data_IF_100112886769
#
_entry.id   IF_100112886769
#
_cell.length_a   1.000
_cell.length_b   1.000
_cell.length_c   1.000
_cell.angle_alpha   90.00
_cell.angle_beta   90.00
_cell.angle_gamma   90.00
#
_symmetry.space_group_name_H-M   'P 1'
#
loop_
_entity.id
_entity.type
_entity.pdbx_description
1 polymer ?
#
# COMPACT_ATOMS: atom_id res chain seq x y z
N UNK A 1 66.24 26.99 -50.46
CA UNK A 1 65.23 26.06 -49.39
C UNK A 1 64.29 26.32 -49.91
N UNK A 2 63.79 24.92 -50.35
CA UNK A 2 62.53 24.84 -51.46
C UNK A 2 61.45 24.46 -50.59
N UNK A 3 60.23 25.29 -50.28
CA UNK A 3 58.98 25.81 -49.86
C UNK A 3 58.49 24.02 -50.42
N UNK A 4 58.30 22.82 -49.89
CA UNK A 4 57.22 22.01 -50.21
C UNK A 4 56.15 22.12 -49.93
N UNK A 5 54.96 22.55 -50.53
CA UNK A 5 53.38 22.27 -49.94
C UNK A 5 53.11 20.82 -49.17
N UNK A 6 52.90 20.99 -48.39
CA UNK A 6 52.65 19.75 -47.54
C UNK A 6 51.04 19.32 -48.26
N UNK A 7 50.98 18.32 -49.54
CA UNK A 7 49.49 17.94 -49.51
C UNK A 7 49.20 17.21 -48.51
N UNK A 8 48.64 17.80 -47.88
CA UNK A 8 47.09 16.96 -46.89
C UNK A 8 46.42 16.52 -47.27
N UNK A 9 46.09 15.33 -47.82
CA UNK A 9 44.65 14.76 -48.28
C UNK A 9 43.97 14.13 -46.86
N UNK A 10 43.99 14.96 -46.26
CA UNK A 10 42.98 14.48 -45.00
C UNK A 10 41.44 15.31 -45.01
N UNK A 11 40.83 14.86 -43.87
CA UNK A 11 39.56 15.44 -43.95
C UNK A 11 39.31 16.70 -43.39
N UNK A 12 40.98 17.29 -42.46
CA UNK A 12 41.07 18.62 -42.03
C UNK A 12 41.33 19.15 -43.22
N UNK A 13 41.48 19.40 -44.30
CA UNK A 13 41.66 19.98 -45.60
C UNK A 13 40.84 20.76 -46.33
N UNK A 14 39.18 19.99 -45.77
CA UNK A 14 38.17 20.58 -46.29
C UNK A 14 37.91 21.77 -45.45
N UNK A 15 37.92 21.66 -43.89
CA UNK A 15 37.66 22.45 -43.39
C UNK A 15 38.36 23.85 -43.07
N UNK A 16 39.76 23.41 -43.39
CA UNK A 16 40.67 24.57 -43.44
C UNK A 16 40.59 25.35 -44.88
N UNK A 17 39.67 25.11 -45.90
CA UNK A 17 40.00 25.36 -47.68
C UNK A 17 38.42 26.50 -47.31
N UNK A 18 37.88 26.08 -46.12
CA UNK A 18 35.76 26.81 -46.00
C UNK A 18 35.68 27.28 -44.81
N UNK A 19 37.17 28.07 -44.25
CA UNK A 19 36.93 28.83 -42.79
C UNK A 19 35.04 29.33 -42.43
N UNK A 20 34.69 29.86 -43.54
CA UNK A 20 32.91 30.60 -43.06
C UNK A 20 32.48 28.98 -42.28
N UNK A 21 32.43 28.27 -43.64
CA UNK A 21 31.72 26.99 -43.17
C UNK A 21 32.00 25.91 -42.22
N UNK A 22 33.15 26.16 -41.56
CA UNK A 22 33.32 25.31 -40.66
C UNK A 22 32.63 26.21 -39.29
N UNK A 23 33.35 27.85 -39.42
CA UNK A 23 32.06 28.56 -37.90
C UNK A 23 31.23 28.77 -38.29
N UNK A 24 30.56 28.64 -39.44
CA UNK A 24 28.65 28.20 -39.36
C UNK A 24 28.10 27.02 -39.01
N UNK A 25 29.09 25.40 -39.28
CA UNK A 25 29.09 24.26 -38.95
C UNK A 25 29.26 24.45 -36.82
N UNK A 26 30.43 25.07 -37.07
CA UNK A 26 30.79 25.15 -35.17
C UNK A 26 29.66 26.14 -34.32
N UNK A 27 29.02 26.99 -34.95
CA UNK A 27 28.25 27.40 -34.54
C UNK A 27 26.49 26.36 -34.29
N UNK A 28 26.25 26.28 -35.18
CA UNK A 28 25.09 25.11 -35.69
C UNK A 28 25.16 24.17 -34.28
N UNK A 29 26.54 23.48 -34.63
CA UNK A 29 26.73 22.45 -33.55
C UNK A 29 26.50 22.88 -31.74
N UNK A 30 27.08 24.28 -31.55
CA UNK A 30 26.82 24.77 -30.08
C UNK A 30 25.70 25.01 -29.81
N UNK A 31 24.93 25.87 -31.05
CA UNK A 31 23.49 25.50 -30.95
C UNK A 31 22.64 24.56 -30.92
N UNK A 32 22.93 23.51 -31.34
CA UNK A 32 22.37 21.96 -31.03
C UNK A 32 22.46 21.64 -29.39
N UNK A 33 23.89 21.89 -28.82
CA UNK A 33 23.92 21.22 -27.89
C UNK A 33 23.33 22.03 -26.72
N UNK A 34 23.25 23.42 -26.91
CA UNK A 34 22.48 24.15 -26.03
C UNK A 34 20.85 23.87 -25.90
N UNK A 35 20.71 23.71 -27.12
CA UNK A 35 19.04 22.91 -27.18
C UNK A 35 19.09 22.15 -26.36
N UNK A 36 19.72 21.14 -26.49
CA UNK A 36 19.73 19.41 -26.30
C UNK A 36 20.10 19.68 -24.53
N UNK A 37 21.19 20.51 -24.40
CA UNK A 37 21.39 20.51 -22.47
C UNK A 37 19.62 20.83 -22.40
N UNK A 38 19.23 22.25 -22.44
CA UNK A 38 17.90 22.27 -21.82
C UNK A 38 16.59 21.55 -21.84
N UNK A 39 16.48 20.62 -22.99
CA UNK A 39 15.55 19.26 -22.76
C UNK A 39 16.10 18.51 -22.28
N UNK A 40 17.13 18.28 -22.02
CA UNK A 40 17.71 16.93 -20.69
C UNK A 40 16.67 16.92 -19.82
N UNK A 41 15.95 16.24 -19.05
CA UNK A 41 15.46 15.95 -17.86
C UNK A 41 16.01 15.62 -17.00
N UNK A 42 16.65 16.73 -16.21
CA UNK A 42 16.77 16.64 -14.92
C UNK A 42 15.98 15.94 -13.94
N UNK A 43 16.63 14.87 -13.03
CA UNK A 43 16.03 14.32 -12.18
C UNK A 43 17.19 14.58 -10.82
N UNK A 44 16.36 14.79 -9.60
CA UNK A 44 17.05 15.26 -8.40
C UNK A 44 17.61 14.27 -7.83
N UNK A 45 17.64 12.86 -8.18
CA UNK A 45 17.77 11.68 -7.56
C UNK A 45 18.16 10.96 -8.47
N UNK A 46 19.77 10.33 -8.27
CA UNK A 46 19.68 8.78 -9.11
C UNK A 46 18.24 8.01 -9.38
N UNK A 47 17.62 7.67 -10.17
CA UNK A 47 16.89 6.69 -10.31
C UNK A 47 17.35 4.85 -9.50
N UNK A 48 17.36 5.21 -8.48
CA UNK A 48 18.04 3.32 -7.64
C UNK A 48 17.12 2.85 -7.42
N UNK A 49 16.42 1.96 -8.21
CA UNK A 49 15.13 1.64 -8.60
C UNK A 49 15.34 -0.15 -8.10
N UNK A 50 15.57 -0.14 -6.71
CA UNK A 50 15.60 -1.44 -6.62
C UNK A 50 13.92 -1.98 -5.83
N UNK A 51 13.57 -3.19 -6.99
CA UNK A 51 12.50 -3.11 -7.24
C UNK A 51 12.12 -3.81 -6.03
N UNK A 52 10.95 -3.36 -4.86
CA UNK A 52 10.80 -3.34 -3.71
C UNK A 52 9.19 -3.32 -3.57
N UNK A 53 8.99 -4.20 -3.02
CA UNK A 53 7.70 -4.97 -1.95
C UNK A 53 7.40 -4.65 -0.98
N UNK A 54 6.25 -4.18 -0.45
CA UNK A 54 6.19 -3.55 1.21
C UNK A 54 4.46 -4.38 1.68
N UNK A 55 5.01 -4.99 2.39
CA UNK A 55 3.64 -6.09 3.34
C UNK A 55 3.17 -5.57 4.32
N UNK A 56 1.90 -5.38 4.43
CA UNK A 56 1.25 -4.57 5.43
C UNK A 56 0.00 -5.23 5.66
N UNK A 57 0.17 -5.95 7.73
CA UNK A 57 -0.56 -6.48 8.49
C UNK A 57 -1.12 -5.61 9.64
N UNK A 58 -2.31 -5.72 9.43
CA UNK A 58 -3.21 -5.15 10.35
C UNK A 58 -3.70 -6.00 11.59
N UNK A 59 -3.32 -5.50 13.18
CA UNK A 59 -3.84 -6.10 14.14
C UNK A 59 -4.79 -4.94 15.08
N UNK A 60 -5.60 -4.80 15.07
CA UNK A 60 -5.87 -3.72 15.88
C UNK A 60 -5.93 -3.91 17.29
N UNK A 61 -5.46 -3.17 17.98
CA UNK A 61 -5.59 -3.67 19.82
C UNK A 61 -3.96 -4.59 19.96
N UNK A 62 -3.38 -5.53 19.33
CA UNK A 62 -2.08 -5.92 19.57
C UNK A 62 -1.14 -5.10 20.21
N UNK A 63 -0.48 -5.13 21.19
CA UNK A 63 0.63 -4.34 21.67
C UNK A 63 1.82 -4.63 20.62
N UNK A 64 3.02 -3.54 20.35
CA UNK A 64 4.55 -3.98 19.44
C UNK A 64 4.67 -4.91 19.56
N UNK A 65 5.22 -5.93 20.87
CA UNK A 65 5.62 -6.97 21.14
C UNK A 65 4.57 -8.33 20.66
N UNK A 66 3.61 -8.14 20.75
CA UNK A 66 2.49 -9.08 19.80
C UNK A 66 2.20 -9.21 18.79
N UNK A 67 2.91 -7.80 18.06
CA UNK A 67 2.93 -8.02 16.39
C UNK A 67 4.16 -8.62 15.96
N UNK A 68 5.30 -8.49 16.53
CA UNK A 68 6.40 -8.79 16.22
C UNK A 68 6.42 -10.73 16.80
N UNK A 69 5.94 -10.80 17.44
CA UNK A 69 5.78 -12.35 17.63
C UNK A 69 4.90 -13.11 16.94
N UNK A 70 3.35 -13.16 17.01
CA UNK A 70 2.56 -13.42 16.35
C UNK A 70 2.21 -13.49 15.10
N UNK A 71 2.86 -12.01 14.31
CA UNK A 71 2.37 -11.83 13.15
C UNK A 71 3.76 -11.41 12.16
N UNK A 72 5.07 -10.51 12.61
CA UNK A 72 6.07 -10.34 11.84
C UNK A 72 6.79 -11.29 11.59
N UNK A 73 7.26 -11.98 12.73
CA UNK A 73 8.22 -13.18 12.50
C UNK A 73 7.74 -14.47 12.32
N UNK A 74 6.63 -14.92 12.15
CA UNK A 74 5.31 -15.85 10.98
C UNK A 74 6.16 -15.59 9.63
N UNK A 75 5.50 -14.03 9.31
CA UNK A 75 5.83 -13.78 7.96
C UNK A 75 7.47 -13.10 7.28
N UNK A 76 8.20 -13.12 8.65
CA UNK A 76 9.40 -13.30 8.36
C UNK A 76 9.84 -14.52 7.63
N UNK A 77 9.64 -15.14 8.27
CA UNK A 77 10.24 -16.56 8.49
C UNK A 77 9.83 -17.45 6.68
N UNK A 78 8.50 -16.91 6.29
CA UNK A 78 7.71 -17.63 4.90
C UNK A 78 8.64 -16.46 3.67
N UNK A 79 8.88 -15.46 3.74
CA UNK A 79 9.01 -14.27 3.55
C UNK A 79 10.52 -14.35 3.34
N UNK A 80 11.25 -14.83 4.21
CA UNK A 80 12.50 -15.20 3.99
C UNK A 80 13.34 -16.18 3.37
N UNK A 81 12.24 -16.98 2.65
CA UNK A 81 12.35 -18.15 1.66
C UNK A 81 12.50 -17.75 0.49
N UNK A 82 12.05 -16.49 0.19
CA UNK A 82 11.70 -16.35 -1.72
C UNK A 82 13.59 -15.82 -2.20
N UNK A 83 13.54 -16.02 -3.07
CA UNK A 83 14.82 -16.23 -4.10
C UNK A 83 15.44 -14.76 -4.45
N UNK A 84 15.86 -13.88 -4.24
CA UNK A 84 16.62 -12.66 -4.80
C UNK A 84 16.15 -11.82 -3.66
N UNK A 85 15.52 -11.74 -2.46
CA UNK A 85 15.52 -10.88 -1.86
C UNK A 85 17.07 -10.40 -1.23
N UNK A 86 17.17 -9.13 -0.95
CA UNK A 86 18.72 -8.63 -0.97
C UNK A 86 18.69 -7.74 0.15
N UNK A 87 17.37 -7.41 0.71
CA UNK A 87 17.33 -7.03 1.40
C UNK A 87 15.93 -6.93 2.77
N UNK A 88 15.50 -7.25 4.15
CA UNK A 88 14.47 -7.80 4.31
C UNK A 88 14.64 -6.80 5.42
N UNK A 89 13.66 -5.68 5.70
CA UNK A 89 13.50 -4.76 6.84
C UNK A 89 11.57 -5.15 7.61
N UNK A 90 12.12 -4.94 8.72
CA UNK A 90 10.39 -5.19 9.65
C UNK A 90 10.28 -4.00 10.61
N UNK A 91 9.38 -3.63 10.80
CA UNK A 91 9.13 -2.45 11.76
C UNK A 91 7.65 -3.49 12.25
N UNK A 92 7.56 -3.22 13.89
CA UNK A 92 6.17 -3.30 14.12
C UNK A 92 5.82 -2.52 15.48
N UNK A 93 4.78 -1.96 15.25
CA UNK A 93 3.86 -1.16 16.04
C UNK A 93 2.73 -1.52 16.49
N UNK A 94 2.39 -0.65 17.37
CA UNK A 94 1.12 -0.45 17.95
C UNK A 94 -0.10 -1.48 17.22
N UNK A 95 -0.63 -2.82 16.59
CA UNK A 95 -1.63 -2.97 15.82
C UNK A 95 -1.19 -2.93 14.27
N UNK A 96 0.32 -2.74 13.97
CA UNK A 96 0.91 -2.55 12.69
C UNK A 96 1.72 -3.09 12.35
N UNK A 97 1.93 -4.33 11.17
CA UNK A 97 3.54 -4.87 10.96
C UNK A 97 3.79 -4.57 9.60
N UNK A 98 4.72 -3.52 9.37
CA UNK A 98 5.56 -3.36 7.83
C UNK A 98 6.77 -3.79 7.78
N UNK A 99 6.29 -5.17 6.47
CA UNK A 99 7.74 -5.37 6.17
C UNK A 99 8.05 -5.32 4.68
N UNK A 100 9.60 -4.72 4.43
CA UNK A 100 10.09 -4.26 3.11
C UNK A 100 10.73 -4.98 2.62
N UNK A 101 10.99 -5.62 1.59
CA UNK A 101 11.47 -6.70 0.55
C UNK A 101 12.25 -5.86 -0.40
N UNK A 102 13.41 -6.04 -0.58
CA UNK A 102 14.09 -4.98 -1.49
C UNK A 102 14.85 -6.57 -2.38
N UNK A 103 14.63 -6.33 -3.69
CA UNK A 103 14.90 -7.66 -4.38
C UNK A 103 16.34 -7.72 -5.65
N UNK A 104 16.98 -8.42 -6.19
CA UNK A 104 18.16 -8.19 -6.79
C UNK A 104 17.20 -7.13 -8.53
N UNK A 105 17.90 -6.60 -8.97
CA UNK A 105 17.45 -5.81 -9.76
C UNK A 105 17.08 -6.37 -11.42
N UNK A 106 18.13 -7.49 -11.43
CA UNK A 106 17.60 -8.14 -12.45
C UNK A 106 16.32 -9.36 -12.41
N UNK A 107 15.79 -9.22 -10.84
CA UNK A 107 14.85 -9.83 -10.61
C UNK A 107 13.37 -9.16 -11.19
N UNK A 108 12.46 -9.80 -11.66
CA UNK A 108 11.19 -9.78 -12.32
C UNK A 108 10.07 -9.26 -10.50
N UNK A 109 9.51 -7.52 -11.13
CA UNK A 109 8.49 -7.76 -9.92
C UNK A 109 7.50 -8.23 -9.70
N UNK A 110 6.93 -8.65 -11.04
CA UNK A 110 5.60 -9.51 -10.60
C UNK A 110 5.80 -10.48 -10.36
N UNK A 111 6.77 -11.26 -10.84
CA UNK A 111 7.20 -12.56 -10.43
C UNK A 111 7.39 -12.61 -8.75
N UNK A 112 8.24 -12.10 -8.44
CA UNK A 112 8.30 -11.56 -7.09
C UNK A 112 7.03 -11.66 -5.68
N UNK A 113 6.07 -10.71 -6.54
CA UNK A 113 4.82 -10.68 -6.03
C UNK A 113 4.15 -11.71 -5.85
N UNK A 114 4.35 -12.70 -7.28
CA UNK A 114 3.69 -13.95 -6.85
C UNK A 114 4.06 -14.89 -5.34
N UNK A 115 5.52 -14.61 -5.60
CA UNK A 115 6.09 -15.42 -4.18
C UNK A 115 5.83 -15.15 -3.17
N UNK A 116 5.67 -13.36 -3.15
CA UNK A 116 5.13 -13.26 -1.76
C UNK A 116 4.14 -13.44 -1.38
N UNK A 117 2.86 -13.55 -2.77
CA UNK A 117 1.38 -13.79 -2.14
C UNK A 117 1.45 -15.34 -1.50
N UNK A 118 2.11 -15.99 -2.42
CA UNK A 118 2.02 -17.31 -1.74
C UNK A 118 2.36 -17.71 -0.60
N UNK A 119 4.10 -16.92 -0.07
CA UNK A 119 4.72 -16.82 1.40
C UNK A 119 3.56 -16.57 2.28
N UNK A 120 3.08 -15.49 1.87
CA UNK A 120 1.86 -14.47 2.77
C UNK A 120 0.90 -15.79 3.23
N UNK A 121 0.32 -16.72 2.15
CA UNK A 121 -0.15 -17.36 2.10
C UNK A 121 -0.29 -18.86 3.11
N UNK A 122 0.82 -19.22 2.84
CA UNK A 122 1.82 -20.16 3.77
C UNK A 122 2.05 -19.98 5.05
N UNK A 123 2.12 -18.37 5.08
CA UNK A 123 2.20 -18.06 6.79
C UNK A 123 1.26 -18.87 7.80
N UNK A 124 1.33 -19.27 8.98
CA UNK A 124 1.02 -19.27 10.08
C UNK A 124 0.63 -18.13 10.61
N UNK A 125 -0.64 -17.25 10.38
CA UNK A 125 -1.06 -16.68 11.44
C UNK A 125 -2.32 -16.54 12.12
N UNK A 126 -2.18 -15.82 13.35
CA UNK A 126 -3.69 -15.91 13.80
C UNK A 126 -4.56 -15.84 13.67
N UNK A 127 -5.66 -16.61 13.57
CA UNK A 127 -7.65 -16.74 12.49
C UNK A 127 -7.78 -15.54 13.68
N UNK A 128 -7.60 -14.48 14.61
CA UNK A 128 -8.05 -13.87 15.14
C UNK A 128 -8.18 -12.48 13.95
N UNK A 129 -6.85 -12.67 12.99
CA UNK A 129 -6.36 -11.12 12.11
C UNK A 129 -7.71 -10.67 11.04
N UNK A 130 -8.49 -9.42 11.49
CA UNK A 130 -9.90 -9.16 10.74
C UNK A 130 -9.37 -8.78 9.71
N UNK A 131 -8.36 -8.55 8.97
CA UNK A 131 -7.86 -8.35 7.63
C UNK A 131 -6.51 -9.42 7.21
N UNK A 132 -6.27 -10.25 6.19
CA UNK A 132 -4.96 -10.52 5.61
C UNK A 132 -4.05 -9.92 5.55
N UNK A 133 -2.71 -10.26 5.65
CA UNK A 133 -1.50 -9.70 4.98
C UNK A 133 -1.58 -9.01 3.53
N UNK A 134 -1.63 -7.48 3.37
CA UNK A 134 -1.59 -6.77 2.07
C UNK A 134 -0.35 -6.71 1.26
N UNK A 135 0.30 -6.91 0.38
CA UNK A 135 1.30 -5.89 -0.51
C UNK A 135 1.56 -5.13 -1.08
N UNK A 136 2.15 -4.33 -1.60
CA UNK A 136 2.40 -3.00 -2.52
C UNK A 136 3.37 -3.05 -3.15
N UNK A 137 3.54 -2.82 -4.73
CA UNK A 137 4.69 -2.40 -5.13
C UNK A 137 5.30 -1.35 -5.19
N UNK A 138 4.60 -0.52 -4.67
CA UNK A 138 5.19 0.70 -4.62
C UNK A 138 5.79 0.92 -3.19
N UNK A 139 6.98 1.96 -2.37
CA UNK A 139 7.38 2.12 -1.23
C UNK A 139 7.01 2.82 -0.77
N UNK A 140 6.27 2.78 0.31
CA UNK A 140 4.99 4.05 0.89
C UNK A 140 6.04 5.08 1.90
N UNK A 141 7.58 5.06 1.74
CA UNK A 141 8.14 6.07 2.20
C UNK A 141 8.60 7.41 0.99
N UNK A 142 8.26 6.68 -0.72
CA UNK A 142 8.15 7.45 -1.21
C UNK A 142 6.93 8.65 -1.37
N UNK A 143 8.23 10.02 -1.76
CA UNK A 143 7.29 10.97 -1.44
C UNK A 143 6.37 11.13 -2.70
N UNK A 144 5.00 11.27 -1.91
CA UNK A 144 4.00 11.06 -2.95
C UNK A 144 4.08 12.41 -4.02
N UNK A 145 3.78 12.73 -5.47
CA UNK A 145 4.19 13.08 -6.71
C UNK A 145 3.38 14.10 -6.47
N UNK A 146 1.80 13.98 -6.02
CA UNK A 146 0.72 14.85 -5.50
C UNK A 146 -0.19 14.28 -4.73
N UNK A 147 -0.59 15.75 -3.86
CA UNK A 147 -1.73 15.62 -2.89
C UNK A 147 -2.44 16.31 -3.01
N UNK A 148 -3.92 16.07 -3.25
CA UNK A 148 -5.05 16.35 -3.51
C UNK A 148 -5.84 16.46 -1.96
N UNK A 149 -6.65 17.97 -1.91
CA UNK A 149 -7.16 17.91 -0.45
C UNK A 149 -8.38 18.12 -0.75
N UNK A 150 -9.20 17.66 0.32
CA UNK A 150 -10.66 17.55 -0.27
C UNK A 150 -11.81 17.91 0.89
N UNK A 151 -12.52 19.17 0.53
CA UNK A 151 -13.08 19.74 1.95
C UNK A 151 -14.39 19.99 0.79
N UNK A 152 -15.36 20.01 2.26
CA UNK A 152 -16.43 20.73 1.96
C UNK A 152 -17.25 20.99 3.23
N UNK A 153 -18.17 22.38 2.47
CA UNK A 153 -18.89 23.03 3.59
C UNK A 153 -19.96 22.25 4.03
N UNK A 154 -20.68 21.59 3.73
CA UNK A 154 -22.00 21.00 3.21
C UNK A 154 -22.08 19.52 3.97
N UNK A 155 -20.93 18.84 4.06
CA UNK A 155 -20.85 17.58 4.28
C UNK A 155 -20.18 16.97 5.16
N UNK A 156 -20.70 16.39 6.05
CA UNK A 156 -19.85 15.87 7.48
C UNK A 156 -18.23 15.27 6.96
N UNK A 157 -17.68 15.48 7.76
CA UNK A 157 -16.05 14.65 7.24
C UNK A 157 -16.10 12.97 6.61
N UNK A 158 -17.12 12.37 7.36
CA UNK A 158 -16.63 11.13 7.48
C UNK A 158 -17.85 11.06 6.23
N UNK A 159 -18.61 11.52 5.35
CA UNK A 159 -19.10 11.16 4.12
C UNK A 159 -17.81 11.59 2.96
N UNK A 160 -17.12 12.56 3.32
CA UNK A 160 -16.23 13.27 2.15
C UNK A 160 -15.39 11.73 2.10
N UNK A 161 -14.50 11.44 3.48
CA UNK A 161 -13.96 10.42 3.10
C UNK A 161 -14.56 9.01 2.91
N UNK A 162 -15.61 8.82 2.78
CA UNK A 162 -16.36 7.35 1.96
C UNK A 162 -16.11 8.00 0.26
N UNK A 163 -16.06 9.04 -0.11
CA UNK A 163 -16.59 9.66 -0.99
C UNK A 163 -15.04 9.34 -1.71
N UNK A 164 -14.29 10.10 -0.87
CA UNK A 164 -12.63 9.86 -1.49
C UNK A 164 -12.30 8.00 -1.23
N UNK A 165 -12.84 7.35 -0.33
CA UNK A 165 -11.93 6.31 -0.40
C UNK A 165 -12.94 4.94 -1.24
N UNK A 166 -14.21 5.09 -1.84
CA UNK A 166 -15.34 4.31 -1.99
C UNK A 166 -15.00 4.67 -3.87
N UNK A 167 -14.49 6.03 -4.18
CA UNK A 167 -15.00 6.54 -5.70
C UNK A 167 -13.41 6.70 -6.03
N UNK A 168 -12.87 8.21 -5.38
CA UNK A 168 -12.01 8.63 -6.05
C UNK A 168 -10.40 7.82 -6.20
N UNK A 169 -10.23 7.27 -5.20
CA UNK A 169 -9.28 6.02 -4.83
C UNK A 169 -9.24 5.66 -6.20
N UNK A 170 -10.27 4.90 -6.31
CA UNK A 170 -10.63 3.86 -6.93
C UNK A 170 -10.16 4.26 -8.63
N UNK A 171 -10.70 5.64 -8.79
CA UNK A 171 -10.87 6.22 -9.91
C UNK A 171 -9.26 6.47 -10.16
N UNK A 172 -8.70 7.23 -9.23
CA UNK A 172 -7.20 7.49 -9.06
C UNK A 172 -6.43 6.21 -9.40
N UNK A 173 -6.29 4.96 -9.02
CA UNK A 173 -5.79 3.80 -9.04
C UNK A 173 -6.41 3.05 -10.45
N UNK A 174 -7.06 3.39 -11.32
CA UNK A 174 -7.17 2.89 -12.73
C UNK A 174 -6.18 3.92 -13.64
N UNK A 175 -5.62 4.83 -13.32
CA UNK A 175 -5.11 5.97 -13.79
C UNK A 175 -3.53 5.23 -14.65
N UNK A 176 -3.39 5.09 -15.61
CA UNK A 176 -2.17 4.46 -16.53
C UNK A 176 -0.78 5.31 -15.47
N UNK A 177 0.19 4.69 -14.91
CA UNK A 177 1.06 4.97 -13.94
C UNK A 177 1.10 6.12 -12.91
N UNK A 178 -0.27 5.61 -11.80
CA UNK A 178 -0.45 5.68 -10.78
C UNK A 178 0.07 4.37 -9.83
N UNK A 179 0.65 4.43 -9.67
CA UNK A 179 1.54 3.30 -8.44
C UNK A 179 0.98 2.90 -7.01
N UNK A 180 0.07 4.49 -6.36
CA UNK A 180 -0.17 4.04 -5.06
C UNK A 180 -1.27 5.17 -4.92
N UNK A 181 -2.37 5.30 -4.25
CA UNK A 181 -3.19 6.37 -4.39
C UNK A 181 -3.40 5.95 -2.72
N UNK A 182 -2.63 6.72 -1.39
CA UNK A 182 -3.45 6.76 -0.33
C UNK A 182 -3.95 7.47 0.06
N UNK A 183 -5.13 7.83 1.36
CA UNK A 183 -5.69 8.81 2.12
C UNK A 183 -5.23 9.15 3.49
N UNK A 184 -5.10 10.08 3.62
CA UNK A 184 -4.36 10.63 4.77
C UNK A 184 -5.63 11.23 5.42
N UNK A 185 -5.66 11.76 7.17
CA UNK A 185 -7.11 12.29 7.34
C UNK A 185 -8.15 11.78 7.45
N UNK A 186 -8.05 10.50 7.42
CA UNK A 186 -9.07 9.43 7.22
C UNK A 186 -10.08 9.50 8.26
N UNK A 187 -11.18 9.63 8.72
CA UNK A 187 -12.19 9.51 9.86
C UNK A 187 -12.77 8.25 9.71
N UNK A 188 -12.81 7.15 10.22
CA UNK A 188 -13.68 5.98 10.16
C UNK A 188 -14.58 5.60 11.17
N UNK A 189 -15.92 6.08 11.10
CA UNK A 189 -16.54 5.61 12.15
C UNK A 189 -16.48 4.01 12.92
N UNK A 190 -16.33 4.10 14.54
CA UNK A 190 -16.34 3.45 15.37
C UNK A 190 -16.69 3.40 16.58
N UNK A 191 -17.48 2.24 16.59
CA UNK A 191 -18.18 1.99 18.08
C UNK A 191 -17.64 1.89 19.02
N UNK A 192 -17.21 2.27 20.34
CA UNK A 192 -16.04 2.24 21.26
C UNK A 192 -16.94 1.59 22.33
N UNK A 193 -16.81 0.23 22.90
CA UNK A 193 -17.04 -0.31 23.78
C UNK A 193 -16.16 0.54 25.29
N UNK A 194 -16.91 0.98 26.27
CA UNK A 194 -15.98 1.14 26.87
C UNK A 194 -17.00 0.31 28.33
N UNK A 195 -15.96 -0.64 29.40
CA UNK A 195 -16.38 -1.19 30.36
C UNK A 195 -15.87 -0.77 31.58
N UNK A 196 -16.54 -0.95 32.91
CA UNK A 196 -16.39 -0.62 34.45
C UNK A 196 -15.67 -2.11 34.67
N UNK A 197 -14.76 -2.03 35.18
CA UNK A 197 -13.30 -3.71 35.64
C UNK A 197 -14.69 -3.99 37.32
N UNK A 198 -14.61 -2.43 37.85
CA UNK A 198 -14.65 -3.23 39.00
C UNK A 198 -16.60 -3.80 38.82
N UNK A 199 -17.10 -3.59 38.12
CA UNK A 199 -18.69 -4.21 37.80
C UNK A 199 -18.46 -5.50 37.19
N UNK A 200 -17.56 -5.65 35.92
CA UNK A 200 -17.42 -7.10 35.64
C UNK A 200 -17.24 -8.15 36.74
N UNK A 201 -16.13 -7.61 37.45
CA UNK A 201 -15.55 -8.36 38.57
C UNK A 201 -16.47 -9.18 39.57
N UNK A 202 -17.41 -7.98 39.87
CA UNK A 202 -18.82 -8.35 40.53
C UNK A 202 -19.60 -9.00 40.58
N UNK A 203 -19.67 -9.05 38.58
CA UNK A 203 -20.97 -10.50 38.26
C UNK A 203 -19.80 -11.37 37.92
N UNK A 204 -18.74 -10.98 38.24
CA UNK A 204 -17.84 -12.69 37.98
C UNK A 204 -17.68 -12.79 36.32
N UNK A 205 -17.95 -11.70 35.45
CA UNK A 205 -17.63 -11.64 34.35
C UNK A 205 -16.14 -11.40 33.60
N UNK A 206 -15.73 -11.22 32.48
CA UNK A 206 -14.07 -11.06 32.15
C UNK A 206 -14.44 -10.49 30.92
N UNK A 207 -13.43 -9.74 30.25
CA UNK A 207 -13.24 -8.71 28.98
C UNK A 207 -13.44 -9.73 28.22
N UNK A 208 -12.97 -10.98 28.37
CA UNK A 208 -13.36 -12.17 27.01
C UNK A 208 -14.97 -12.47 26.60
N UNK A 209 -15.67 -12.58 27.63
CA UNK A 209 -17.22 -12.54 27.77
C UNK A 209 -17.47 -11.65 27.08
N UNK A 210 -17.31 -10.62 27.26
CA UNK A 210 -17.90 -8.99 26.61
C UNK A 210 -17.24 -9.26 25.03
N UNK A 211 -16.10 -9.79 24.91
CA UNK A 211 -15.65 -9.85 23.53
C UNK A 211 -16.29 -10.53 22.65
N UNK A 212 -16.61 -11.86 23.43
CA UNK A 212 -17.17 -12.92 22.73
C UNK A 212 -18.83 -12.34 22.38
N UNK A 213 -19.76 -12.16 23.30
CA UNK A 213 -20.89 -11.55 23.50
C UNK A 213 -21.41 -10.64 22.20
N UNK A 214 -19.93 -9.65 22.10
CA UNK A 214 -20.29 -8.48 21.07
C UNK A 214 -20.36 -9.11 19.61
N UNK A 215 -18.93 -10.12 19.65
CA UNK A 215 -19.01 -10.84 18.33
C UNK A 215 -20.06 -11.93 17.76
N UNK A 216 -20.91 -12.48 19.15
CA UNK A 216 -21.95 -13.40 18.75
C UNK A 216 -23.22 -12.52 18.16
N UNK A 217 -23.19 -11.20 18.47
CA UNK A 217 -24.36 -10.59 18.84
C UNK A 217 -24.07 -9.53 17.38
N UNK A 218 -22.95 -10.13 16.65
CA UNK A 218 -23.00 -9.10 15.12
C UNK A 218 -22.16 -10.16 14.37
N UNK A 219 -22.90 -10.83 13.94
CA UNK A 219 -22.80 -12.28 13.20
C UNK A 219 -23.08 -11.74 11.54
N UNK A 220 -22.68 -11.64 10.64
CA UNK A 220 -23.09 -11.84 9.76
C UNK A 220 -22.71 -12.97 8.72
N UNK A 221 -23.74 -13.84 8.77
CA UNK A 221 -23.34 -15.35 8.26
C UNK A 221 -24.86 -15.60 7.34
N UNK A 222 -24.48 -16.79 6.79
CA UNK A 222 -25.83 -17.34 5.51
C UNK A 222 -26.55 -17.93 6.43
N UNK A 223 -27.86 -17.78 6.25
CA UNK A 223 -28.88 -18.54 7.55
C UNK A 223 -29.63 -19.53 7.06
N UNK A 224 -29.54 -19.73 5.70
CA UNK A 224 -29.55 -21.18 5.14
C UNK A 224 -31.10 -20.62 3.88
N UNK A 225 -31.51 -21.73 3.59
CA UNK A 225 -33.02 -21.40 2.31
C UNK A 225 -34.23 -22.29 2.53
N UNK A 226 -35.29 -22.10 2.43
CA UNK A 226 -36.25 -23.18 2.63
C UNK A 226 -36.95 -23.48 1.09
N UNK A 227 -36.67 -24.57 1.02
CA UNK A 227 -37.00 -24.88 -0.37
C UNK A 227 -38.65 -25.97 -0.66
N UNK A 228 -39.18 -24.94 -1.09
CA UNK A 228 -40.71 -25.62 -1.34
C UNK A 228 -40.43 -25.97 -2.66
N UNK A 229 -41.72 -26.93 -3.02
CA UNK A 229 -41.22 -27.77 -4.48
C UNK A 229 -41.41 -27.14 -5.67
N UNK A 230 -41.41 -25.64 -5.59
CA UNK A 230 -41.20 -24.76 -6.89
C UNK A 230 -40.33 -23.89 -7.06
N UNK A 231 -40.17 -23.34 -5.79
CA UNK A 231 -39.64 -21.98 -4.96
C UNK A 231 -38.39 -21.97 -4.24
N UNK A 232 -37.20 -21.89 -3.98
CA UNK A 232 -36.39 -21.62 -3.11
C UNK A 232 -36.05 -19.99 -2.40
N UNK A 233 -36.59 -19.77 -1.13
CA UNK A 233 -36.45 -18.41 -0.33
C UNK A 233 -35.08 -18.33 0.39
N UNK A 234 -33.95 -17.73 0.16
CA UNK A 234 -33.38 -17.59 0.83
C UNK A 234 -33.72 -16.43 2.04
N UNK A 235 -32.95 -17.13 3.74
CA UNK A 235 -33.17 -16.39 4.66
C UNK A 235 -32.58 -15.32 4.44
N UNK A 236 -33.02 -14.29 4.69
CA UNK A 236 -32.25 -12.95 5.65
C UNK A 236 -32.64 -12.28 6.50
N UNK A 237 -31.93 -12.10 7.40
CA UNK A 237 -32.28 -11.54 9.18
C UNK A 237 -31.28 -9.94 9.25
N UNK A 238 -31.71 -9.01 9.60
CA UNK A 238 -30.64 -7.96 10.04
C UNK A 238 -29.89 -8.09 11.48
N UNK A 239 -28.99 -8.85 11.39
CA UNK A 239 -28.03 -9.60 12.59
C UNK A 239 -27.21 -8.58 12.86
N UNK A 240 -27.27 -7.46 12.04
CA UNK A 240 -25.72 -6.44 12.41
C UNK A 240 -25.91 -4.88 13.28
N UNK A 241 -25.69 -5.11 13.95
CA UNK A 241 -25.41 -4.00 14.94
C UNK A 241 -25.13 -2.71 14.42
N UNK A 242 -26.34 -1.49 13.84
CA UNK A 242 -25.47 -0.52 12.81
C UNK A 242 -25.24 0.39 14.21
N UNK A 243 -25.56 1.09 15.16
CA UNK A 243 -25.15 2.15 15.99
C UNK A 243 -25.02 1.41 17.06
N UNK A 244 -24.44 3.10 17.96
CA UNK A 244 -24.10 2.30 19.63
C UNK A 244 -25.56 2.47 20.57
N UNK A 245 -26.74 2.75 19.89
CA UNK A 245 -27.70 2.50 20.77
C UNK A 245 -27.96 1.13 20.83
N UNK A 246 -27.77 -0.39 19.63
CA UNK A 246 -28.04 -1.27 19.40
C UNK A 246 -27.48 -1.68 20.53
N UNK A 247 -25.66 -1.69 20.20
CA UNK A 247 -24.67 -2.32 21.40
C UNK A 247 -25.24 -2.21 22.80
N UNK A 248 -25.79 -0.76 23.00
CA UNK A 248 -26.04 -0.63 24.30
C UNK A 248 -26.92 -1.81 25.25
N UNK A 249 -27.96 -2.22 24.18
CA UNK A 249 -28.88 -3.21 24.28
C UNK A 249 -28.84 -4.24 24.31
N UNK A 250 -27.10 -5.29 24.23
CA UNK A 250 -26.87 -5.95 24.18
C UNK A 250 -26.78 -6.65 25.43
N UNK A 251 -27.45 -7.66 26.05
CA UNK A 251 -26.99 -8.65 27.06
C UNK A 251 -25.97 -9.55 26.51
N UNK A 252 -25.50 -9.39 27.75
CA UNK A 252 -24.06 -10.01 28.13
C UNK A 252 -23.97 -11.52 28.08
N UNK A 253 -24.76 -11.44 29.65
CA UNK A 253 -24.88 -12.88 30.36
C UNK A 253 -26.05 -12.77 30.96
N UNK A 254 -26.94 -13.85 31.20
CA UNK A 254 -27.84 -14.32 31.77
C UNK A 254 -27.69 -14.92 33.23
N UNK A 255 -28.09 -14.54 34.66
CA UNK A 255 -27.79 -14.76 35.59
C UNK A 255 -29.38 -15.53 36.04
N UNK A 256 -29.20 -16.94 36.14
CA UNK A 256 -30.47 -17.55 36.51
C UNK A 256 -30.06 -17.73 38.55
#
# INVERSE_FOLDING_TARGET
MSDQPVRGTGFSTLFIRRPIATTLLMIAVLLLGVIGYRQLPVSALPEIDAPSLVVTTQYPGASATTMATLVTTPLERELGQISGITMMSSDSSAGLSTIILQFARDRDIDVAAQDVQSALRSARLPGSLPYPPVYNRVNPADAPIMTLVMTSSTLPLREVNNYADSILAQKLSQVSGVGLVSIAGNVRPAVRVQVNPAQLGNLGLTLEDVRSALTQANVNAAKGTLNGAVQTYSIGTNDQLSSAQEYRETIISYRN
#
